data_IF_193178585138
#
_entry.id   IF_193178585138
#
_cell.length_a   1.000
_cell.length_b   1.000
_cell.length_c   1.000
_cell.angle_alpha   90.00
_cell.angle_beta   90.00
_cell.angle_gamma   90.00
#
_symmetry.space_group_name_H-M   'P 1'
#
loop_
_entity.id
_entity.type
_entity.pdbx_description
1 polymer ?
#
# COMPACT_ATOMS: atom_id res chain seq x y z
N UNK A 1 0.19 45.47 -52.07
CA UNK A 1 0.69 46.68 -52.33
C UNK A 1 2.15 46.80 -50.81
N UNK A 2 3.42 46.65 -51.20
CA UNK A 2 4.53 46.61 -50.52
C UNK A 2 4.82 48.36 -49.97
N UNK A 3 5.79 48.13 -48.82
CA UNK A 3 6.66 49.05 -48.18
C UNK A 3 7.01 48.54 -47.29
N UNK A 4 8.18 48.12 -46.90
CA UNK A 4 9.48 48.12 -47.35
C UNK A 4 10.08 49.79 -46.69
N UNK A 5 10.17 49.39 -45.52
CA UNK A 5 11.63 50.12 -44.64
C UNK A 5 12.72 49.58 -44.09
N UNK A 6 14.18 49.26 -44.59
CA UNK A 6 15.28 48.48 -44.33
C UNK A 6 15.91 49.74 -43.77
N UNK A 7 16.65 49.31 -42.76
CA UNK A 7 17.91 50.17 -42.33
C UNK A 7 19.32 49.05 -42.07
N UNK A 8 19.91 49.07 -42.91
CA UNK A 8 21.29 48.69 -43.33
C UNK A 8 21.88 49.46 -42.18
N UNK A 9 23.06 48.67 -41.73
CA UNK A 9 24.19 48.51 -40.99
C UNK A 9 24.63 47.49 -41.21
N UNK A 10 25.10 46.76 -42.46
CA UNK A 10 26.41 46.50 -42.59
C UNK A 10 27.41 45.66 -42.61
N UNK A 11 27.82 44.90 -43.33
CA UNK A 11 28.86 43.92 -43.17
C UNK A 11 29.97 43.83 -43.56
N UNK A 12 30.75 44.28 -42.89
CA UNK A 12 32.31 43.73 -43.03
C UNK A 12 33.07 43.53 -42.00
N UNK A 13 33.88 42.97 -41.19
CA UNK A 13 34.98 42.10 -41.61
C UNK A 13 35.21 40.98 -41.30
N UNK A 14 35.31 39.92 -41.36
CA UNK A 14 36.18 39.43 -42.27
C UNK A 14 37.37 38.94 -40.58
N UNK A 15 37.39 37.38 -40.32
CA UNK A 15 38.35 36.69 -40.45
C UNK A 15 39.76 37.31 -39.78
N UNK A 16 39.62 36.87 -38.59
CA UNK A 16 40.63 36.79 -37.02
C UNK A 16 40.79 35.79 -36.79
N UNK A 17 41.68 34.84 -37.31
CA UNK A 17 42.39 33.76 -36.47
C UNK A 17 41.98 32.30 -35.90
N UNK A 18 42.26 31.44 -36.32
CA UNK A 18 42.68 30.37 -35.76
C UNK A 18 42.96 29.97 -34.50
N UNK A 19 42.19 30.06 -33.67
CA UNK A 19 42.92 29.51 -31.81
C UNK A 19 41.92 29.34 -31.33
N UNK A 20 41.65 27.65 -30.98
CA UNK A 20 41.89 26.99 -29.40
C UNK A 20 39.98 26.25 -29.20
N UNK A 21 39.68 25.67 -30.66
CA UNK A 21 38.97 24.54 -30.36
C UNK A 21 39.39 23.24 -28.48
N UNK A 22 39.63 24.44 -28.04
CA UNK A 22 40.17 23.86 -26.37
C UNK A 22 39.35 24.14 -25.31
N UNK A 23 38.16 23.17 -24.85
CA UNK A 23 37.93 22.99 -23.37
C UNK A 23 36.83 24.51 -22.71
N UNK A 24 35.38 24.32 -23.12
CA UNK A 24 34.49 24.78 -21.61
C UNK A 24 34.48 23.56 -20.74
N UNK A 25 35.07 23.74 -20.06
CA UNK A 25 35.02 22.04 -19.04
C UNK A 25 33.80 22.44 -18.15
N UNK A 26 33.00 23.21 -18.03
CA UNK A 26 31.59 23.77 -17.74
C UNK A 26 30.73 22.86 -17.88
N UNK A 27 30.53 22.54 -19.25
CA UNK A 27 29.26 21.90 -20.27
C UNK A 27 29.02 20.36 -19.78
N UNK A 28 30.98 19.78 -19.69
CA UNK A 28 30.32 18.65 -19.17
C UNK A 28 30.37 18.04 -17.82
N UNK A 29 30.62 19.14 -16.92
CA UNK A 29 30.48 19.13 -15.58
C UNK A 29 28.83 19.04 -15.00
N UNK A 30 27.96 20.19 -15.75
CA UNK A 30 26.72 19.97 -15.25
C UNK A 30 26.12 18.62 -16.16
N UNK A 31 26.38 18.24 -17.26
CA UNK A 31 26.15 16.28 -17.30
C UNK A 31 26.43 15.56 -16.57
N UNK A 32 27.35 15.77 -15.55
CA UNK A 32 27.97 14.85 -14.63
C UNK A 32 27.18 14.95 -13.21
N UNK A 33 26.92 16.30 -13.07
CA UNK A 33 26.38 16.38 -11.67
C UNK A 33 24.96 16.26 -11.91
N UNK A 34 24.16 16.42 -13.05
CA UNK A 34 23.11 15.79 -13.44
C UNK A 34 22.43 14.56 -13.12
N UNK A 35 23.55 13.78 -13.46
CA UNK A 35 22.79 12.60 -13.78
C UNK A 35 23.23 11.76 -12.40
N UNK A 36 25.02 12.43 -11.18
CA UNK A 36 24.79 11.85 -10.02
C UNK A 36 23.27 11.98 -8.79
N UNK A 37 22.81 13.20 -9.30
CA UNK A 37 21.47 13.79 -8.41
C UNK A 37 20.60 12.93 -8.59
N UNK A 38 20.76 12.07 -10.24
CA UNK A 38 19.78 11.34 -10.31
C UNK A 38 19.65 10.06 -9.79
N UNK A 39 20.85 9.51 -9.08
CA UNK A 39 21.27 8.54 -8.40
C UNK A 39 20.48 8.53 -7.01
N UNK A 40 20.86 9.73 -6.24
CA UNK A 40 20.21 10.07 -5.16
C UNK A 40 18.82 9.89 -4.61
N UNK A 41 18.07 10.05 -6.11
CA UNK A 41 16.39 10.10 -5.55
C UNK A 41 15.51 8.57 -5.00
N UNK A 42 16.66 7.38 -5.21
CA UNK A 42 16.05 6.21 -4.70
C UNK A 42 15.94 6.59 -3.24
N UNK A 43 14.52 6.86 -3.10
CA UNK A 43 13.75 6.72 -1.58
C UNK A 43 13.94 5.32 -1.52
N UNK A 44 14.51 5.04 -0.01
CA UNK A 44 14.70 3.46 0.92
C UNK A 44 13.20 3.69 1.69
N UNK A 45 12.70 2.71 0.88
CA UNK A 45 11.18 2.28 1.40
C UNK A 45 11.57 1.66 2.90
N UNK A 46 11.25 2.46 3.84
CA UNK A 46 11.42 1.59 5.50
C UNK A 46 10.29 1.19 5.60
N UNK A 47 10.16 -0.58 6.49
CA UNK A 47 9.58 -1.25 6.48
C UNK A 47 8.78 -0.41 7.35
N UNK A 48 9.11 0.31 8.38
CA UNK A 48 8.43 1.01 9.52
C UNK A 48 7.47 2.06 9.14
N UNK A 49 7.13 1.80 7.93
CA UNK A 49 6.41 3.25 7.11
C UNK A 49 4.66 2.40 7.50
N UNK A 50 4.53 1.23 7.74
CA UNK A 50 3.27 0.45 7.55
C UNK A 50 3.45 -0.08 9.06
N UNK A 51 2.61 0.40 9.93
CA UNK A 51 2.28 0.23 11.59
C UNK A 51 1.16 -0.64 10.93
N UNK A 52 1.32 -1.92 11.73
CA UNK A 52 -0.18 -3.06 11.55
C UNK A 52 -0.62 -2.71 13.03
N UNK A 53 -1.82 -2.55 13.16
CA UNK A 53 -2.74 -2.89 14.07
C UNK A 53 -2.87 -4.34 14.69
N UNK A 54 -2.22 -4.38 16.05
CA UNK A 54 -2.01 -5.96 17.13
C UNK A 54 -2.79 -5.11 18.06
N UNK A 55 -3.42 -3.77 18.28
CA UNK A 55 -4.33 -4.14 19.30
C UNK A 55 -5.30 -4.94 19.20
N UNK A 56 -5.73 -5.24 20.40
CA UNK A 56 -6.97 -6.20 20.73
C UNK A 56 -8.27 -5.62 20.34
N UNK A 57 -8.46 -4.27 20.08
CA UNK A 57 -9.43 -3.56 19.97
C UNK A 57 -9.58 -3.74 18.47
N UNK A 58 -8.78 -3.94 18.14
CA UNK A 58 -8.98 -3.19 16.58
C UNK A 58 -10.19 -2.60 15.78
N UNK A 59 -9.36 -1.49 16.16
CA UNK A 59 -10.70 -0.21 15.74
C UNK A 59 -10.93 0.08 14.42
N UNK A 60 -10.27 -0.04 13.46
CA UNK A 60 -10.01 -0.23 12.27
C UNK A 60 -10.63 -1.57 11.47
N UNK A 61 -11.28 -2.19 12.08
CA UNK A 61 -11.68 -3.46 12.17
C UNK A 61 -13.16 -3.57 11.21
N UNK A 62 -12.71 -3.90 9.79
CA UNK A 62 -14.29 -3.93 8.58
C UNK A 62 -15.42 -4.51 8.87
N UNK A 63 -16.29 -3.90 9.46
CA UNK A 63 -17.92 -4.70 9.74
C UNK A 63 -18.72 -3.82 8.77
N UNK A 64 -20.07 -5.56 8.27
CA UNK A 64 -20.34 -5.50 7.18
C UNK A 64 -22.03 -5.90 7.54
N UNK A 65 -22.78 -5.09 6.94
CA UNK A 65 -24.30 -5.24 6.94
C UNK A 65 -24.67 -6.82 7.24
N UNK A 66 -26.20 -6.89 7.61
CA UNK A 66 -26.81 -7.91 7.43
C UNK A 66 -27.22 -8.46 6.59
N UNK A 67 -26.86 -9.61 5.92
CA UNK A 67 -27.58 -10.16 4.55
C UNK A 67 -28.50 -11.09 4.64
N UNK A 68 -29.87 -10.57 4.49
CA UNK A 68 -30.80 -11.56 4.11
C UNK A 68 -31.17 -13.17 3.45
N UNK A 69 -30.30 -13.04 1.69
CA UNK A 69 -30.23 -13.70 1.47
C UNK A 69 -29.35 -14.64 2.11
N UNK A 70 -28.11 -14.15 2.28
CA UNK A 70 -27.42 -15.53 3.43
C UNK A 70 -27.92 -16.25 4.49
N UNK A 71 -28.60 -15.58 5.95
CA UNK A 71 -29.45 -15.85 6.14
C UNK A 71 -30.57 -17.28 5.89
N UNK A 72 -31.15 -16.54 4.83
CA UNK A 72 -32.25 -17.37 3.89
C UNK A 72 -31.58 -18.72 3.93
N UNK A 73 -30.04 -19.36 3.21
CA UNK A 73 -29.80 -20.08 3.05
C UNK A 73 -29.02 -21.04 3.83
N UNK A 74 -29.34 -20.56 5.33
CA UNK A 74 -28.96 -21.53 6.99
C UNK A 74 -30.71 -22.80 6.68
N UNK A 75 -30.18 -23.90 6.36
CA UNK A 75 -31.22 -24.98 6.84
C UNK A 75 -32.26 -24.72 7.83
N UNK A 76 -33.54 -24.65 7.88
CA UNK A 76 -34.60 -24.45 9.23
C UNK A 76 -33.83 -25.61 10.79
N UNK A 77 -33.01 -26.37 9.81
CA UNK A 77 -32.61 -27.68 11.06
C UNK A 77 -31.58 -27.60 11.22
N UNK A 78 -30.73 -26.69 10.69
CA UNK A 78 -29.13 -26.22 11.35
C UNK A 78 -29.51 -26.04 12.83
N UNK A 79 -28.12 -26.83 13.48
CA UNK A 79 -27.60 -26.37 14.67
C UNK A 79 -26.53 -25.36 15.10
N UNK A 80 -26.45 -24.60 15.25
CA UNK A 80 -24.84 -24.41 15.61
C UNK A 80 -24.66 -24.87 17.02
N UNK A 81 -23.32 -24.76 17.52
CA UNK A 81 -22.88 -25.18 18.21
C UNK A 81 -22.90 -24.71 19.74
N UNK A 82 -23.13 -23.53 19.71
CA UNK A 82 -23.89 -22.25 20.26
C UNK A 82 -25.19 -21.45 19.57
N UNK A 83 -26.37 -21.40 20.27
CA UNK A 83 -27.41 -20.88 20.04
C UNK A 83 -27.04 -19.46 19.67
N UNK A 84 -27.29 -18.69 18.07
CA UNK A 84 -26.77 -17.47 18.18
C UNK A 84 -25.15 -17.21 17.57
N UNK A 85 -24.78 -17.98 17.79
CA UNK A 85 -22.99 -17.69 17.75
C UNK A 85 -22.38 -18.83 16.58
N UNK A 86 -21.57 -17.53 15.80
CA UNK A 86 -21.08 -18.44 14.82
C UNK A 86 -19.31 -19.37 15.54
N UNK A 87 -18.89 -19.94 15.80
CA UNK A 87 -17.73 -20.64 16.63
C UNK A 87 -16.77 -20.64 15.22
N UNK A 88 -15.96 -20.46 15.30
CA UNK A 88 -14.83 -20.79 14.17
C UNK A 88 -13.28 -21.31 15.00
N UNK A 89 -12.96 -22.43 14.53
CA UNK A 89 -11.74 -22.94 15.22
C UNK A 89 -10.80 -21.93 13.92
N UNK A 90 -9.70 -21.48 14.73
CA UNK A 90 -8.32 -20.50 14.15
C UNK A 90 -7.16 -21.26 14.70
N UNK A 91 -5.85 -21.62 14.14
CA UNK A 91 -4.73 -22.02 14.51
C UNK A 91 -3.63 -20.06 14.49
N UNK A 92 -3.72 -19.65 15.64
CA UNK A 92 -2.71 -18.59 15.99
C UNK A 92 -1.31 -19.05 15.43
N UNK A 93 -0.63 -18.87 14.40
CA UNK A 93 0.65 -19.26 14.02
C UNK A 93 1.21 -18.19 13.68
N UNK A 94 0.93 -17.11 13.23
CA UNK A 94 1.70 -15.83 12.97
C UNK A 94 0.80 -14.71 12.17
N UNK A 95 1.12 -13.56 11.95
CA UNK A 95 0.98 -12.74 11.03
C UNK A 95 1.01 -13.35 9.34
N UNK A 96 0.21 -12.79 8.26
CA UNK A 96 -0.43 -11.58 8.17
C UNK A 96 -2.26 -12.68 8.32
N UNK A 97 -1.99 -13.96 8.68
CA UNK A 97 -3.20 -14.65 8.83
C UNK A 97 -3.97 -14.82 10.44
N UNK A 98 -3.21 -14.95 11.12
CA UNK A 98 -3.77 -15.30 12.59
C UNK A 98 -2.74 -14.74 13.65
N UNK A 99 -3.16 -14.41 14.57
CA UNK A 99 -2.12 -14.14 15.73
C UNK A 99 -2.38 -13.29 16.81
N UNK A 100 -1.79 -13.98 18.05
CA UNK A 100 -2.31 -13.15 19.01
C UNK A 100 -1.83 -11.66 18.95
N UNK A 101 -2.94 -10.88 19.40
CA UNK A 101 -2.50 -9.15 19.76
C UNK A 101 -1.95 -9.13 20.90
N UNK A 102 -1.24 -8.01 21.20
CA UNK A 102 -0.54 -7.04 22.49
C UNK A 102 -0.80 -7.94 23.78
N UNK A 103 -2.30 -8.51 24.00
CA UNK A 103 -2.24 -9.11 24.94
C UNK A 103 -2.28 -10.39 24.99
N UNK A 104 -1.60 -11.03 24.78
CA UNK A 104 -0.92 -12.44 24.56
C UNK A 104 -2.44 -13.28 24.51
N UNK A 105 -3.77 -12.94 23.88
CA UNK A 105 -4.93 -13.67 24.05
C UNK A 105 -5.99 -13.28 22.79
N UNK A 106 -5.97 -12.26 22.53
CA UNK A 106 -7.11 -12.14 21.69
C UNK A 106 -6.38 -12.40 20.43
N UNK A 107 -6.94 -12.85 19.37
CA UNK A 107 -6.83 -13.42 17.85
C UNK A 107 -7.08 -12.48 17.28
N UNK A 108 -6.28 -12.22 15.96
CA UNK A 108 -5.79 -10.86 15.12
C UNK A 108 -5.34 -11.45 13.67
N UNK A 109 -5.60 -10.85 12.49
CA UNK A 109 -5.42 -11.32 11.51
C UNK A 109 -6.14 -11.04 10.41
N UNK A 110 -6.10 -11.95 9.06
CA UNK A 110 -6.96 -11.74 8.06
C UNK A 110 -8.31 -12.88 8.25
N UNK A 111 -8.02 -14.24 8.90
CA UNK A 111 -8.78 -15.06 9.64
C UNK A 111 -9.88 -15.01 10.46
N UNK A 112 -9.40 -14.08 11.75
CA UNK A 112 -10.89 -13.28 12.30
C UNK A 112 -10.99 -12.53 11.80
N UNK A 113 -10.69 -11.62 10.62
CA UNK A 113 -11.56 -10.97 10.75
C UNK A 113 -12.56 -10.97 9.24
N UNK A 114 -12.01 -11.83 8.61
CA UNK A 114 -13.33 -13.01 8.00
C UNK A 114 -14.18 -12.89 8.32
N UNK A 115 -13.82 -14.05 9.35
CA UNK A 115 -14.93 -15.04 10.84
C UNK A 115 -16.09 -13.58 11.40
N UNK A 116 -15.62 -12.52 11.41
CA UNK A 116 -16.18 -11.17 11.67
C UNK A 116 -17.10 -10.95 10.73
N UNK A 117 -16.27 -10.49 9.20
CA UNK A 117 -17.79 -10.35 8.41
C UNK A 117 -18.52 -11.29 8.04
N UNK A 118 -18.53 -12.72 8.52
CA UNK A 118 -19.22 -13.54 8.14
C UNK A 118 -20.83 -13.55 9.29
N UNK A 119 -19.58 -13.33 9.99
CA UNK A 119 -20.87 -13.40 11.48
C UNK A 119 -21.54 -11.98 11.56
N UNK A 120 -21.42 -11.09 11.39
CA UNK A 120 -22.20 -9.82 11.38
C UNK A 120 -22.74 -9.64 9.90
N UNK A 121 -22.76 -10.62 8.73
CA UNK A 121 -23.32 -11.09 7.48
C UNK A 121 -24.84 -12.00 8.12
N UNK A 122 -24.37 -13.08 9.12
CA UNK A 122 -25.20 -13.57 9.23
C UNK A 122 -26.28 -13.02 10.55
N UNK A 123 -25.77 -12.01 11.41
CA UNK A 123 -26.11 -11.51 12.46
C UNK A 123 -25.99 -12.23 13.49
N UNK A 124 -25.27 -12.90 13.56
CA UNK A 124 -24.43 -14.18 14.75
C UNK A 124 -23.49 -12.99 15.74
N UNK A 125 -23.28 -13.94 16.74
CA UNK A 125 -22.18 -13.26 17.59
C UNK A 125 -20.67 -14.08 17.09
N UNK A 126 -19.90 -13.90 16.87
CA UNK A 126 -18.38 -14.20 16.75
C UNK A 126 -17.73 -14.94 17.93
N UNK A 127 -18.03 -16.30 17.79
CA UNK A 127 -16.42 -17.07 18.82
C UNK A 127 -15.56 -17.50 17.96
N UNK A 128 -14.22 -17.11 18.37
CA UNK A 128 -13.03 -17.78 18.18
C UNK A 128 -12.72 -18.91 18.90
N UNK A 129 -12.47 -19.66 18.32
CA UNK A 129 -11.51 -20.70 19.11
C UNK A 129 -10.01 -20.86 18.56
N UNK A 130 -8.97 -20.92 19.52
CA UNK A 130 -7.61 -21.28 19.00
C UNK A 130 -7.49 -22.95 19.41
N UNK A 131 -6.80 -23.03 18.19
CA UNK A 131 -6.64 -24.60 18.47
C UNK A 131 -5.12 -25.15 17.57
N UNK A 132 -4.54 -25.80 17.88
CA UNK A 132 -3.12 -25.88 17.28
C UNK A 132 -3.14 -26.40 16.11
N UNK A 133 -1.98 -26.32 15.26
CA UNK A 133 -1.91 -26.93 13.99
C UNK A 133 -1.63 -28.48 14.05
N UNK A 134 -1.28 -28.88 13.09
CA UNK A 134 -1.14 -30.36 13.31
C UNK A 134 0.02 -30.92 13.41
N UNK A 135 1.05 -30.63 13.97
CA UNK A 135 2.46 -30.15 14.54
C UNK A 135 2.96 -31.98 15.43
#
# INVERSE_FOLDING_TARGET
MANLTFQRCDLRLILGDDAGLIGIPAIRACSFVLMMTALTSFSVARADDLTFDLSPEQPGRIHVGRDGTAVAAIPKNFKFVTPGTLTVAVAPGGPPLATYATDAKTVVGADPDIAYAIADSLGLKLELVPVAWID
#
